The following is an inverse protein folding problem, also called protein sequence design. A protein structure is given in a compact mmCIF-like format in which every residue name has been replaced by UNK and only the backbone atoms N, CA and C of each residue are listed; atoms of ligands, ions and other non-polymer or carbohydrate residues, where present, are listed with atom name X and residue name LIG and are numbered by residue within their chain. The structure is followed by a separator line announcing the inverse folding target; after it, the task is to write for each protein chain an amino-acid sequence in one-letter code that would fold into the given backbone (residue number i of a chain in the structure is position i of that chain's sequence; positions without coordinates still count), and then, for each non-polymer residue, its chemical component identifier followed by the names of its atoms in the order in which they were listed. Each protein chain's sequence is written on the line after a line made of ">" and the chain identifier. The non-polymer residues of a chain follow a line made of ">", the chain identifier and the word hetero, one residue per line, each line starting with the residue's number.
data_IF_326803216183
#
_entry.id   IF_326803216183
#
_cell.length_a   1.000
_cell.length_b   1.000
_cell.length_c   1.000
_cell.angle_alpha   90.00
_cell.angle_beta   90.00
_cell.angle_gamma   90.00
#
_symmetry.space_group_name_H-M   'P 1'
#
loop_
_entity.id
_entity.type
_entity.pdbx_description
1 polymer ?
#
# COMPACT_ATOMS: atom_id res chain seq x y z
N UNK A 1 22.41 -6.87 -13.88
CA UNK A 1 21.79 -6.65 -13.14
C UNK A 1 19.77 -6.38 -13.41
N UNK A 2 19.13 -7.69 -12.41
CA UNK A 2 17.90 -7.65 -12.52
C UNK A 2 16.91 -6.67 -12.48
N UNK A 3 16.41 -6.10 -13.45
CA UNK A 3 15.14 -5.13 -13.05
C UNK A 3 14.21 -5.59 -11.98
N UNK A 4 14.35 -4.81 -10.46
CA UNK A 4 13.69 -5.10 -9.85
C UNK A 4 12.31 -4.12 -9.82
N UNK A 5 11.24 -4.57 -10.04
CA UNK A 5 10.06 -4.70 -10.05
C UNK A 5 9.71 -3.98 -8.50
N UNK A 6 9.52 -3.18 -8.60
CA UNK A 6 9.45 -2.25 -7.28
C UNK A 6 7.66 -2.77 -6.95
N UNK A 7 7.67 -3.84 -6.07
CA UNK A 7 6.41 -4.34 -5.00
C UNK A 7 5.97 -3.82 -4.20
N UNK A 8 4.88 -3.49 -3.62
CA UNK A 8 4.41 -3.29 -2.47
C UNK A 8 3.31 -4.13 -1.54
N UNK A 9 3.31 -4.04 -0.63
CA UNK A 9 2.25 -5.29 -0.01
C UNK A 9 1.38 -4.64 0.87
N UNK A 10 0.45 -4.77 0.78
CA UNK A 10 -1.00 -4.68 2.34
C UNK A 10 -0.93 -5.81 3.25
N UNK A 11 -0.73 -6.17 4.15
CA UNK A 11 -0.79 -7.44 5.14
C UNK A 11 -1.51 -7.12 6.65
N UNK A 12 -2.09 -8.34 7.22
CA UNK A 12 -2.46 -8.04 8.55
C UNK A 12 -0.75 -8.20 9.42
N UNK A 13 -0.94 -7.78 10.84
CA UNK A 13 -0.10 -7.58 11.75
C UNK A 13 0.55 -9.23 11.67
N UNK A 14 -0.41 -10.25 11.81
CA UNK A 14 -0.36 -11.41 12.21
C UNK A 14 0.14 -12.13 11.19
N UNK A 15 0.42 -11.60 9.77
CA UNK A 15 0.54 -11.93 8.59
C UNK A 15 -0.40 -12.74 8.02
N UNK A 16 -1.20 -13.69 8.45
CA UNK A 16 -2.37 -14.22 7.81
C UNK A 16 -3.34 -13.99 6.49
N UNK A 17 -3.53 -12.63 6.31
CA UNK A 17 -3.73 -11.99 4.97
C UNK A 17 -2.73 -10.95 4.53
N UNK A 18 -2.41 -11.07 3.34
CA UNK A 18 -1.22 -10.61 2.07
C UNK A 18 -2.05 -10.34 1.02
N UNK A 19 -1.44 -9.18 0.54
CA UNK A 19 -1.83 -8.84 -0.86
C UNK A 19 -0.57 -7.86 -1.20
N UNK A 20 0.07 -8.51 -2.20
CA UNK A 20 0.92 -7.52 -3.14
C UNK A 20 0.67 -6.98 -4.15
N UNK A 21 1.17 -6.30 -4.66
CA UNK A 21 0.60 -5.44 -6.10
C UNK A 21 2.25 -5.32 -6.79
N UNK A 22 2.72 -5.47 -7.98
CA UNK A 22 3.76 -5.36 -8.43
C UNK A 22 3.36 -4.31 -10.00
N UNK A 23 4.37 -3.13 -9.87
CA UNK A 23 4.65 -2.02 -10.89
C UNK A 23 5.46 -2.70 -11.61
N UNK A 24 5.05 -2.27 -12.72
CA UNK A 24 6.02 -3.19 -14.07
C UNK A 24 5.49 -2.55 -15.33
N UNK A 25 5.99 -1.98 -15.86
CA UNK A 25 5.53 -1.55 -17.53
C UNK A 25 4.11 -0.42 -17.55
N UNK A 26 4.46 0.27 -16.63
CA UNK A 26 3.49 1.37 -16.44
C UNK A 26 1.77 0.43 -16.23
N UNK A 27 2.29 -0.67 -15.09
CA UNK A 27 0.65 -1.37 -15.09
C UNK A 27 1.22 -1.88 -13.82
N UNK A 28 0.10 -2.01 -12.98
CA UNK A 28 -0.07 -2.51 -11.09
C UNK A 28 -0.91 -3.75 -11.66
N UNK A 29 -0.37 -4.63 -11.30
CA UNK A 29 -1.18 -6.05 -10.99
C UNK A 29 -1.31 -6.42 -9.53
N UNK A 30 -1.98 -7.24 -9.11
CA UNK A 30 -2.20 -7.43 -7.78
C UNK A 30 -2.01 -9.18 -7.92
N UNK A 31 -1.81 -9.68 -6.72
CA UNK A 31 -1.62 -11.35 -6.36
C UNK A 31 -1.48 -11.53 -4.84
N UNK A 32 -2.09 -12.26 -4.40
CA UNK A 32 -2.06 -13.00 -2.67
C UNK A 32 -1.45 -13.24 -2.68
N UNK A 33 -1.21 -13.21 -0.95
CA UNK A 33 -0.05 -13.82 -0.49
C UNK A 33 0.77 -12.55 -0.55
N UNK A 34 1.94 -13.12 0.23
CA UNK A 34 3.50 -12.02 0.76
C UNK A 34 4.86 -12.01 -0.81
N UNK A 35 4.79 -10.89 -0.83
CA UNK A 35 6.23 -10.80 -1.75
C UNK A 35 7.28 -10.71 -0.86
N UNK A 36 8.31 -11.79 -1.32
CA UNK A 36 9.64 -11.95 -0.83
C UNK A 36 10.56 -11.08 -0.70
N UNK A 37 10.21 -10.03 -1.31
CA UNK A 37 11.03 -8.38 -1.04
C UNK A 37 10.25 -7.15 -1.56
N UNK A 38 9.12 -7.31 -0.50
CA UNK A 38 8.59 -5.74 -1.18
C UNK A 38 9.23 -4.64 -0.59
N UNK A 39 9.26 -3.33 -1.50
CA UNK A 39 9.57 -1.99 -1.58
C UNK A 39 9.19 -1.70 -0.27
N UNK A 40 8.24 -1.47 0.44
CA UNK A 40 7.63 -1.63 1.24
C UNK A 40 6.42 -2.11 1.93
N UNK A 41 5.75 -2.48 2.72
CA UNK A 41 4.49 -3.14 2.93
C UNK A 41 3.46 -2.37 4.57
N UNK A 42 2.58 -1.84 4.29
CA UNK A 42 1.50 -1.75 5.31
C UNK A 42 1.08 -2.61 5.83
N UNK A 43 1.11 -3.02 7.10
CA UNK A 43 0.59 -3.91 7.98
C UNK A 43 -0.39 -3.61 8.75
N UNK A 44 -1.82 -4.13 8.79
CA UNK A 44 -2.78 -3.24 9.60
C UNK A 44 -3.15 -4.35 10.96
N UNK A 45 -3.52 -4.26 12.27
CA UNK A 45 -4.20 -4.68 12.68
C UNK A 45 -4.66 -5.97 12.46
N UNK A 46 -5.69 -5.80 11.60
CA UNK A 46 -6.80 -7.22 11.56
C UNK A 46 -7.53 -6.36 9.79
N UNK A 47 -7.94 -6.82 9.38
CA UNK A 47 -8.15 -6.74 7.91
C UNK A 47 -9.05 -6.09 7.86
N UNK A 48 -10.90 -5.99 8.79
CA UNK A 48 -11.66 -5.46 8.68
C UNK A 48 -11.17 -3.98 9.27
N UNK A 49 -10.32 -3.69 10.51
CA UNK A 49 -9.19 -2.28 10.56
C UNK A 49 -8.99 -1.51 8.98
N UNK A 50 -8.03 -2.65 8.34
CA UNK A 50 -6.98 -1.94 7.16
C UNK A 50 -8.73 -1.57 6.32
N UNK A 51 -9.77 -2.44 5.84
CA UNK A 51 -11.00 -2.35 4.68
C UNK A 51 -11.36 -0.85 5.60
N UNK A 52 -11.94 -0.68 6.95
CA UNK A 52 -12.44 0.66 7.13
C UNK A 52 -11.13 1.71 6.90
N UNK A 53 -10.03 1.78 7.64
CA UNK A 53 -8.98 3.02 7.18
C UNK A 53 -9.28 3.07 5.69
N UNK A 54 -9.43 2.25 4.74
CA UNK A 54 -9.13 2.27 3.39
C UNK A 54 -10.20 3.24 3.08
N UNK A 55 -11.60 3.02 4.15
CA UNK A 55 -12.98 3.46 3.20
C UNK A 55 -13.21 4.42 4.10
N UNK A 56 -12.57 5.23 5.13
CA UNK A 56 -12.85 6.06 5.57
C UNK A 56 -13.01 7.96 4.93
N UNK A 57 -13.77 8.71 5.55
CA UNK A 57 -13.89 9.79 4.95
C UNK A 57 -13.01 10.23 5.05
N UNK A 58 -11.61 10.36 6.05
CA UNK A 58 -11.05 11.23 5.72
C UNK A 58 -9.99 10.06 6.11
N UNK A 59 -9.12 9.49 5.07
CA UNK A 59 -8.34 8.19 4.90
C UNK A 59 -6.69 9.00 5.29
N UNK A 60 -6.64 10.12 4.87
CA UNK A 60 -5.41 10.78 5.45
C UNK A 60 -5.23 10.75 7.45
N UNK A 61 -6.44 11.19 7.90
CA UNK A 61 -6.51 11.24 9.21
C UNK A 61 -6.48 9.55 9.69
N UNK A 62 -7.22 9.22 9.57
CA UNK A 62 -7.14 7.60 9.89
C UNK A 62 -6.09 6.97 9.58
N UNK A 63 -5.16 6.70 9.00
CA UNK A 63 -3.83 6.23 8.66
C UNK A 63 -3.13 6.33 9.46
N UNK A 64 -2.67 8.18 9.62
CA UNK A 64 -2.06 8.94 10.70
C UNK A 64 -2.30 8.48 12.20
N UNK A 65 -3.32 8.28 12.50
CA UNK A 65 -3.57 8.20 13.98
C UNK A 65 -3.67 6.55 13.91
N UNK A 66 -4.12 5.39 13.07
CA UNK A 66 -3.35 4.36 12.92
C UNK A 66 -1.95 4.23 13.34
N UNK A 67 -1.24 5.04 12.36
CA UNK A 67 0.41 4.40 12.67
C UNK A 67 0.82 5.50 14.46
N UNK A 68 0.00 6.07 14.68
CA UNK A 68 0.16 6.74 15.80
C UNK A 68 -0.09 5.70 17.02
N UNK A 69 -1.13 5.09 16.84
CA UNK A 69 -1.61 4.07 18.08
C UNK A 69 -1.59 2.74 17.64
N UNK A 70 -0.60 2.41 16.06
CA UNK A 70 -0.02 1.00 16.18
C UNK A 70 -0.98 0.13 15.28
N UNK A 71 -1.79 0.36 15.39
CA UNK A 71 -2.23 0.05 14.35
C UNK A 71 -2.42 -0.44 13.54
N UNK A 72 -1.60 0.09 12.85
CA UNK A 72 -0.78 0.47 10.99
C UNK A 72 0.75 0.58 11.80
N UNK A 73 1.31 -0.16 10.75
CA UNK A 73 2.96 -0.28 11.04
C UNK A 73 3.09 -0.23 9.62
N UNK A 74 4.21 0.22 9.06
CA UNK A 74 5.16 0.27 7.90
C UNK A 74 6.48 -0.43 8.31
N UNK A 75 6.32 -1.36 7.45
CA UNK A 75 7.70 -1.78 7.19
C UNK A 75 8.42 -1.78 6.02
N UNK A 76 9.81 -1.96 5.89
CA UNK A 76 10.80 -1.09 4.70
C UNK A 76 10.90 0.37 4.79
N UNK A 77 11.10 1.07 3.65
CA UNK A 77 11.70 2.67 3.64
C UNK A 77 10.10 3.27 3.95
N UNK A 78 9.87 3.97 4.89
CA UNK A 78 8.77 4.74 5.11
C UNK A 78 8.55 6.12 3.93
N UNK A 79 9.85 6.51 2.96
CA UNK A 79 10.26 7.49 2.25
C UNK A 79 9.63 6.68 0.88
N UNK A 80 9.63 5.80 0.65
CA UNK A 80 8.87 4.82 -0.25
C UNK A 80 7.80 5.16 -0.18
N UNK A 81 6.69 5.14 0.56
CA UNK A 81 5.37 6.02 0.93
C UNK A 81 5.08 7.34 0.65
N UNK A 82 5.63 7.58 1.48
CA UNK A 82 5.69 9.52 1.22
C UNK A 82 5.94 9.99 -0.67
N UNK A 83 6.86 9.06 -1.20
CA UNK A 83 7.35 9.51 -2.55
C UNK A 83 6.11 8.99 -3.67
N UNK A 84 5.43 7.32 -3.44
CA UNK A 84 4.49 6.78 -4.41
C UNK A 84 3.33 7.97 -3.60
N UNK A 85 2.77 8.34 -2.52
CA UNK A 85 1.78 9.07 -2.58
C UNK A 85 1.99 11.11 -3.36
N UNK A 86 3.26 11.11 -3.27
CA UNK A 86 3.60 11.83 -4.08
C UNK A 86 3.44 12.41 -5.57
N UNK A 87 3.51 11.00 -5.83
CA UNK A 87 3.77 10.66 -7.52
C UNK A 87 2.26 10.39 -7.96
N UNK A 88 1.19 9.97 -6.87
CA UNK A 88 0.16 9.47 -7.08
C UNK A 88 -1.06 10.96 -7.32
N UNK A 89 -0.30 12.09 -7.10
CA UNK A 89 -1.10 13.22 -7.28
C UNK A 89 -1.27 13.60 -8.87
N UNK A 90 0.14 13.02 -9.36
CA UNK A 90 -0.10 12.87 -11.25
C UNK A 90 -0.79 12.15 -11.87
N UNK A 91 -0.71 10.92 -11.36
CA UNK A 91 -1.87 10.19 -11.43
C UNK A 91 -3.30 10.07 -12.15
N UNK A 92 -3.71 11.12 -12.35
CA UNK A 92 -5.53 11.58 -12.53
C UNK A 92 -5.63 10.46 -13.66
N UNK A 93 -6.75 9.85 -13.44
CA UNK A 93 -7.21 9.17 -14.65
C UNK A 93 -7.86 9.79 -15.43
N UNK A 94 -7.43 9.51 -16.85
CA UNK A 94 -7.23 10.28 -18.08
C UNK A 94 -9.35 10.01 -18.44
N UNK A 95 -9.77 10.87 -18.02
CA UNK A 95 -11.35 11.28 -18.57
C UNK A 95 -11.70 9.94 -19.56
N UNK A 96 -12.67 8.85 -19.64
CA UNK A 96 -12.89 7.88 -20.76
C UNK A 96 -13.80 8.87 -21.64
N UNK A 97 -13.06 9.54 -22.57
CA UNK A 97 -14.38 10.01 -23.75
C UNK A 97 -15.29 9.23 -23.81
N UNK A 98 -16.62 10.05 -23.56
CA UNK A 98 -18.07 9.80 -23.99
C UNK A 98 -18.37 9.69 -25.34
#
# INVERSE_FOLDING_TARGET
>A
MGTINPAFQLQTLDGKVARHFIVKDQRITSRSGVHPEPAFAIAFKDAAYGFATMQAKNKQLAFMTGIQDKSIQIKGNPALVIWFQGLTKYLKPKKKKS
#
